data_IF_879485870397
#
_entry.id   IF_879485870397
#
_cell.length_a   1.000
_cell.length_b   1.000
_cell.length_c   1.000
_cell.angle_alpha   90.00
_cell.angle_beta   90.00
_cell.angle_gamma   90.00
#
_symmetry.space_group_name_H-M   'P 1'
#
loop_
_entity.id
_entity.type
_entity.pdbx_description
1 polymer ?
#
# COMPACT_ATOMS: atom_id res chain seq x y z
N UNK A 1 -8.15 3.20 -21.81
CA UNK A 1 -8.22 2.35 -20.90
C UNK A 1 -9.00 3.32 -19.85
N UNK A 2 -10.18 3.67 -19.40
CA UNK A 2 -11.27 4.24 -18.77
C UNK A 2 -10.86 3.82 -17.28
N UNK A 3 -11.05 4.50 -16.17
CA UNK A 3 -11.18 4.51 -14.75
C UNK A 3 -11.99 3.21 -14.14
N UNK A 4 -13.51 2.98 -14.93
CA UNK A 4 -14.08 1.79 -14.50
C UNK A 4 -13.52 0.56 -15.13
N UNK A 5 -13.06 0.64 -16.44
CA UNK A 5 -11.81 -0.66 -16.91
C UNK A 5 -11.03 -1.04 -15.72
N UNK A 6 -10.03 -0.09 -15.17
CA UNK A 6 -9.37 -0.38 -14.06
C UNK A 6 -9.54 -0.41 -12.76
N UNK A 7 -10.41 0.06 -12.85
CA UNK A 7 -11.54 -0.54 -11.33
C UNK A 7 -11.74 -1.78 -11.46
N UNK A 8 -12.41 -2.49 -12.43
CA UNK A 8 -12.77 -4.01 -12.37
C UNK A 8 -11.18 -4.96 -12.46
N UNK A 9 -10.16 -4.50 -13.05
CA UNK A 9 -8.94 -5.15 -12.89
C UNK A 9 -8.41 -5.15 -11.81
N UNK A 10 -7.88 -3.91 -11.04
CA UNK A 10 -7.53 -3.79 -9.71
C UNK A 10 -9.14 -4.07 -8.64
N UNK A 11 -10.35 -4.87 -8.97
CA UNK A 11 -11.04 -5.16 -7.94
C UNK A 11 -10.69 -6.35 -7.07
N UNK A 12 -9.86 -7.46 -7.91
CA UNK A 12 -8.91 -8.62 -7.76
C UNK A 12 -7.76 -8.34 -6.71
N UNK A 13 -6.73 -7.67 -7.85
CA UNK A 13 -5.50 -7.99 -7.39
C UNK A 13 -4.97 -7.14 -6.40
N UNK A 14 -6.00 -5.47 -6.31
CA UNK A 14 -5.46 -4.52 -5.34
C UNK A 14 -6.54 -4.62 -4.06
N UNK A 15 -7.66 -4.40 -4.43
CA UNK A 15 -8.82 -4.57 -3.74
C UNK A 15 -9.45 -5.79 -3.00
N UNK A 16 -9.08 -6.54 -3.89
CA UNK A 16 -9.05 -7.69 -2.85
C UNK A 16 -8.37 -8.42 -1.89
N UNK A 17 -6.83 -8.23 -1.95
CA UNK A 17 -5.29 -8.15 -1.16
C UNK A 17 -6.41 -7.44 0.15
N UNK A 18 -6.38 -5.94 -0.15
CA UNK A 18 -6.78 -4.80 0.69
C UNK A 18 -7.91 -5.64 1.67
N UNK A 19 -9.20 -6.25 0.99
CA UNK A 19 -10.15 -6.23 2.33
C UNK A 19 -9.50 -7.90 2.83
N UNK A 20 -8.89 -8.75 2.31
CA UNK A 20 -8.24 -10.13 3.00
C UNK A 20 -7.14 -9.79 4.18
N UNK A 21 -6.60 -8.93 3.76
CA UNK A 21 -5.47 -8.10 5.04
C UNK A 21 -6.33 -7.52 6.09
N UNK A 22 -7.71 -6.90 6.05
CA UNK A 22 -8.45 -6.40 6.83
C UNK A 22 -8.80 -7.32 7.62
N UNK A 23 -9.62 -8.14 6.55
CA UNK A 23 -10.97 -9.52 7.55
C UNK A 23 -9.40 -10.59 8.52
N UNK A 24 -8.55 -10.36 7.75
CA UNK A 24 -7.38 -11.48 8.19
C UNK A 24 -6.87 -10.67 10.22
N UNK A 25 -6.81 -9.05 9.86
CA UNK A 25 -6.27 -8.52 11.09
C UNK A 25 -7.37 -8.99 12.27
N UNK A 26 -9.15 -8.64 11.54
CA UNK A 26 -10.09 -8.82 12.53
C UNK A 26 -9.64 -10.83 13.23
N UNK A 27 -9.42 -11.59 12.54
CA UNK A 27 -9.66 -13.37 12.93
C UNK A 27 -8.23 -13.21 13.66
N UNK A 28 -7.29 -12.13 13.95
CA UNK A 28 -6.34 -12.54 14.37
C UNK A 28 -5.92 -12.18 15.68
N UNK A 29 -6.64 -10.90 15.89
CA UNK A 29 -6.68 -10.27 17.22
C UNK A 29 -6.15 -10.92 18.89
N UNK A 30 -6.73 -12.12 18.77
CA UNK A 30 -6.76 -12.88 19.95
C UNK A 30 -5.19 -13.53 19.95
N UNK A 31 -4.89 -13.99 18.63
CA UNK A 31 -3.21 -14.89 18.15
C UNK A 31 -2.00 -13.85 18.81
N UNK A 32 -2.01 -12.63 18.93
CA UNK A 32 -0.84 -11.81 18.57
C UNK A 32 -0.48 -11.58 17.44
N UNK A 33 -1.22 -11.50 16.48
CA UNK A 33 -0.61 -11.39 15.05
C UNK A 33 -1.19 -10.17 14.32
N UNK A 34 -0.42 -8.99 14.28
CA UNK A 34 -1.07 -8.23 13.53
C UNK A 34 -0.81 -8.18 11.86
N UNK A 35 -1.86 -7.42 11.07
CA UNK A 35 -1.92 -7.57 9.86
C UNK A 35 -2.02 -6.01 9.36
N UNK A 36 -1.36 -5.20 8.46
CA UNK A 36 -1.15 -4.25 7.73
C UNK A 36 -0.87 -4.07 6.29
N UNK A 37 -1.77 -3.91 5.64
CA UNK A 37 -1.75 -3.38 4.20
C UNK A 37 -0.59 -2.37 3.66
N UNK A 38 0.21 -2.34 2.53
CA UNK A 38 1.12 -1.46 2.74
C UNK A 38 0.48 -1.07 0.89
N UNK A 39 0.32 0.26 0.98
CA UNK A 39 -0.22 0.94 -0.36
C UNK A 39 0.75 2.21 -0.87
N UNK A 40 1.76 1.72 -1.76
CA UNK A 40 2.63 2.96 -2.11
C UNK A 40 1.97 3.72 -3.81
N UNK A 41 1.79 4.21 -3.35
CA UNK A 41 1.53 4.81 -5.17
C UNK A 41 3.03 5.44 -5.59
N UNK A 42 3.27 5.47 -6.80
CA UNK A 42 4.58 6.15 -7.80
C UNK A 42 5.38 5.75 -6.89
N UNK A 43 5.46 4.69 -6.42
CA UNK A 43 7.01 3.71 -5.54
C UNK A 43 8.59 3.89 -6.83
N UNK A 44 9.67 4.37 -6.55
CA UNK A 44 10.48 4.23 -7.95
C UNK A 44 10.92 2.92 -8.20
N UNK A 45 10.38 2.44 -8.58
CA UNK A 45 10.36 1.01 -9.09
C UNK A 45 10.20 0.16 -10.61
N UNK A 46 11.04 -0.51 -11.32
CA UNK A 46 10.57 -0.51 -12.71
C UNK A 46 8.94 -1.11 -13.18
N UNK A 47 8.10 -1.39 -12.28
CA UNK A 47 7.02 -1.73 -12.46
C UNK A 47 6.41 -0.25 -12.94
N UNK A 48 6.90 1.40 -12.61
CA UNK A 48 6.63 2.54 -13.00
C UNK A 48 6.92 2.70 -14.54
N UNK A 49 8.05 2.17 -15.03
CA UNK A 49 8.65 2.52 -15.98
C UNK A 49 7.71 3.17 -17.30
N UNK A 50 6.59 2.14 -17.31
CA UNK A 50 5.62 2.64 -18.51
C UNK A 50 4.71 3.93 -18.38
N UNK A 51 4.79 4.58 -17.16
CA UNK A 51 4.42 6.13 -16.88
C UNK A 51 5.29 7.58 -16.67
N UNK A 52 5.13 8.47 -16.96
CA UNK A 52 6.03 10.11 -17.10
C UNK A 52 5.15 10.62 -16.02
N UNK A 53 3.44 10.50 -15.61
CA UNK A 53 3.06 11.20 -15.05
C UNK A 53 3.87 11.58 -13.58
N UNK A 54 4.47 11.21 -13.24
CA UNK A 54 6.01 11.76 -12.55
C UNK A 54 7.30 11.17 -12.45
N UNK A 55 8.38 12.15 -12.22
CA UNK A 55 9.23 12.00 -12.86
C UNK A 55 10.16 11.19 -11.94
N UNK A 56 10.62 10.33 -12.08
CA UNK A 56 11.62 9.54 -11.03
C UNK A 56 12.50 10.16 -10.02
N UNK A 57 12.84 11.39 -9.90
CA UNK A 57 13.00 12.07 -8.63
C UNK A 57 11.86 12.52 -7.89
N UNK A 58 10.80 12.60 -8.03
CA UNK A 58 10.09 12.98 -7.47
C UNK A 58 8.94 11.72 -7.01
N UNK A 59 9.33 10.76 -7.75
CA UNK A 59 8.93 9.37 -6.99
C UNK A 59 9.20 8.82 -5.22
N UNK A 60 8.54 8.25 -4.73
CA UNK A 60 8.44 7.39 -3.21
C UNK A 60 10.00 6.40 -3.67
N UNK A 61 11.05 7.19 -2.98
CA UNK A 61 12.30 6.09 -2.76
C UNK A 61 11.92 4.51 -1.85
N UNK A 62 12.24 3.62 -2.58
CA UNK A 62 12.35 2.06 -1.81
C UNK A 62 12.67 2.80 -0.43
N UNK A 63 13.66 3.17 -0.64
CA UNK A 63 14.25 3.42 1.31
C UNK A 63 13.41 4.01 1.97
N UNK A 64 12.25 4.56 1.95
CA UNK A 64 11.44 5.39 2.13
C UNK A 64 10.18 4.32 3.50
N UNK A 65 10.00 3.08 2.09
CA UNK A 65 9.49 2.48 2.45
C UNK A 65 9.96 1.31 3.83
N UNK A 66 11.16 1.10 3.26
CA UNK A 66 11.42 0.56 4.28
C UNK A 66 11.07 1.21 5.63
N UNK A 67 11.45 2.48 5.73
CA UNK A 67 11.94 2.97 6.79
C UNK A 67 10.22 2.84 7.97
N UNK A 68 9.19 2.92 6.84
CA UNK A 68 7.78 3.09 7.63
C UNK A 68 7.65 1.66 7.52
N UNK A 69 8.12 0.34 7.01
CA UNK A 69 6.90 -0.79 7.29
C UNK A 69 8.11 -1.17 8.16
N UNK A 70 9.60 -1.08 8.57
CA UNK A 70 10.18 -1.03 9.58
C UNK A 70 9.63 -0.66 11.40
N UNK A 71 9.26 0.46 11.19
CA UNK A 71 8.77 1.23 12.07
C UNK A 71 7.28 0.75 12.62
N UNK A 72 6.60 -0.12 11.41
CA UNK A 72 5.08 -0.85 11.65
C UNK A 72 5.63 -1.98 12.47
N UNK A 73 6.41 -2.71 11.62
CA UNK A 73 7.01 -3.77 12.22
C UNK A 73 7.97 -4.00 13.97
N UNK A 74 8.57 -2.59 13.95
CA UNK A 74 8.87 -2.98 14.99
C UNK A 74 8.45 -2.18 16.72
N UNK A 75 6.88 -1.94 16.23
CA UNK A 75 6.22 -1.54 17.41
C UNK A 75 5.38 -2.32 17.99
N UNK A 76 4.92 -1.99 19.32
CA UNK A 76 4.19 -3.15 20.30
C UNK A 76 3.46 -4.02 19.89
N UNK A 77 2.85 -4.96 20.05
CA UNK A 77 1.67 -6.01 19.60
C UNK A 77 0.32 -4.68 19.61
N UNK A 78 0.78 -4.01 21.59
CA UNK A 78 -0.60 -3.09 21.78
C UNK A 78 -0.95 -1.79 20.54
N UNK A 79 -0.04 -1.84 19.94
CA UNK A 79 -0.19 -1.05 18.76
C UNK A 79 -0.17 -1.57 17.21
N UNK A 80 -1.35 -1.60 16.87
CA UNK A 80 -1.50 -2.34 15.37
C UNK A 80 -1.73 -0.98 14.57
N UNK A 81 -0.92 -0.97 13.07
CA UNK A 81 -1.08 -0.27 11.64
C UNK A 81 -2.10 -0.87 10.93
N UNK A 82 -2.98 -0.78 10.80
CA UNK A 82 -4.20 -1.37 9.91
C UNK A 82 -3.50 -0.73 8.20
N UNK A 83 -2.96 0.39 8.11
CA UNK A 83 -2.50 0.81 6.78
C UNK A 83 -1.39 1.56 6.35
N UNK A 84 -0.56 1.25 5.68
CA UNK A 84 0.07 2.64 5.29
C UNK A 84 0.12 2.81 3.67
N UNK A 85 -0.89 4.14 3.82
CA UNK A 85 -1.02 4.44 2.57
C UNK A 85 -0.21 5.92 1.92
N UNK A 86 0.47 5.43 0.80
CA UNK A 86 2.13 6.29 0.91
C UNK A 86 1.89 7.34 -0.74
N UNK A 87 1.83 8.28 -1.27
CA UNK A 87 2.14 8.59 -2.51
C UNK A 87 2.89 9.50 -2.11
N UNK A 88 3.50 10.15 -3.52
CA UNK A 88 4.13 11.50 -3.57
C UNK A 88 3.52 12.34 -4.41
N UNK A 89 1.96 12.26 -4.87
CA UNK A 89 1.18 13.28 -5.47
C UNK A 89 -0.23 12.67 -5.42
N UNK A 90 -0.64 13.87 -4.45
CA UNK A 90 -2.40 13.87 -4.68
C UNK A 90 -3.01 12.87 -5.97
N UNK A 91 -3.61 11.63 -5.67
CA UNK A 91 -4.11 10.89 -7.28
C UNK A 91 -5.53 11.59 -7.46
N UNK A 92 -5.79 11.76 -8.64
CA UNK A 92 -6.91 12.69 -9.57
C UNK A 92 -8.08 11.99 -9.15
N UNK A 93 -8.10 9.99 -8.91
CA UNK A 93 -9.12 9.54 -8.17
C UNK A 93 -8.64 8.73 -7.35
N UNK A 94 -10.27 8.13 -6.34
CA UNK A 94 -9.81 7.61 -5.07
C UNK A 94 -10.49 6.11 -5.81
#
# INVERSE_FOLDING_TARGET
MDDESLDRLWAINVKATLRLTRTAGHETRDMDVRCTVVCPGFGRTEMLSYTDKVTPAKMVRPETLVTMIRNTVELPNTAAVAGLLVNCRLEDTL
#
